data_IF_376933493804
#
_entry.id   IF_376933493804
#
_cell.length_a   1.000
_cell.length_b   1.000
_cell.length_c   1.000
_cell.angle_alpha   90.00
_cell.angle_beta   90.00
_cell.angle_gamma   90.00
#
_symmetry.space_group_name_H-M   'P 1'
#
loop_
_entity.id
_entity.type
_entity.pdbx_description
1 polymer ?
#
# COMPACT_ATOMS: atom_id res chain seq x y z
N UNK A 1 7.73 10.03 1.77
CA UNK A 1 7.65 10.89 0.32
C UNK A 1 8.54 11.55 0.08
N UNK A 2 8.89 12.47 0.75
CA UNK A 2 10.77 12.77 0.15
C UNK A 2 11.66 11.63 -0.65
N UNK A 3 11.40 10.79 0.05
CA UNK A 3 11.85 9.04 -0.54
C UNK A 3 11.38 8.77 -1.98
N UNK A 4 10.00 9.11 -1.70
CA UNK A 4 9.28 8.01 -2.83
C UNK A 4 9.98 9.00 -4.51
N UNK A 5 10.63 10.07 -4.83
CA UNK A 5 11.52 10.48 -6.11
C UNK A 5 12.47 9.64 -5.94
N UNK A 6 13.33 9.49 -4.82
CA UNK A 6 14.71 8.73 -5.04
C UNK A 6 14.15 7.04 -5.45
N UNK A 7 13.51 7.27 -5.40
CA UNK A 7 12.85 5.04 -5.53
C UNK A 7 12.98 4.70 -7.08
N UNK A 8 13.12 3.52 -7.36
CA UNK A 8 12.71 3.30 -8.73
C UNK A 8 11.06 2.85 -8.08
N UNK A 9 10.34 2.26 -9.25
CA UNK A 9 9.24 1.30 -9.32
C UNK A 9 9.62 -0.09 -7.92
N UNK A 10 10.58 -0.78 -8.65
CA UNK A 10 11.01 -2.00 -8.01
C UNK A 10 11.40 -1.69 -6.21
N UNK A 11 11.58 -0.54 -5.83
CA UNK A 11 12.22 -0.45 -4.61
C UNK A 11 10.82 0.31 -3.83
N UNK A 12 9.92 1.05 -4.46
CA UNK A 12 8.66 1.03 -4.46
C UNK A 12 7.69 0.07 -3.92
N UNK A 13 7.77 -1.24 -4.73
CA UNK A 13 6.99 -2.65 -4.86
C UNK A 13 7.56 -2.93 -3.59
N UNK A 14 8.35 -3.52 -3.57
CA UNK A 14 9.33 -4.34 -2.47
C UNK A 14 8.85 -3.81 -1.07
N UNK A 15 8.90 -2.19 -0.93
CA UNK A 15 8.89 -1.51 0.12
C UNK A 15 7.60 -2.09 0.80
N UNK A 16 6.16 -2.09 -0.20
CA UNK A 16 4.92 -2.48 -0.19
C UNK A 16 5.24 -3.54 0.23
N UNK A 17 5.34 -4.61 -0.64
CA UNK A 17 5.31 -6.34 -0.11
C UNK A 17 5.90 -6.71 1.37
N UNK A 18 7.15 -5.95 1.52
CA UNK A 18 7.64 -5.90 2.81
C UNK A 18 6.81 -5.44 3.88
N UNK A 19 6.07 -4.23 3.88
CA UNK A 19 4.77 -3.88 4.77
C UNK A 19 3.69 -5.17 5.27
N UNK A 20 3.63 -5.12 3.97
CA UNK A 20 2.51 -6.14 4.13
C UNK A 20 2.29 -7.37 4.22
N UNK A 21 3.69 -8.13 4.41
CA UNK A 21 4.13 -9.14 4.50
C UNK A 21 3.84 -9.07 6.35
N UNK A 22 4.73 -8.05 6.92
CA UNK A 22 5.33 -7.89 8.33
C UNK A 22 3.77 -7.63 8.54
N UNK A 23 2.87 -7.11 8.34
CA UNK A 23 1.58 -7.09 8.79
C UNK A 23 0.58 -8.21 8.60
N UNK A 24 0.98 -9.16 8.09
CA UNK A 24 0.73 -10.64 7.82
C UNK A 24 -0.62 -10.58 7.25
N UNK A 25 -0.56 -9.60 5.54
CA UNK A 25 -0.77 -9.19 4.52
C UNK A 25 -2.42 -9.46 4.67
N UNK A 26 -2.74 -8.19 6.25
CA UNK A 26 -4.08 -8.10 6.79
C UNK A 26 -4.24 -6.49 6.54
N UNK A 27 -5.95 -6.38 5.90
CA UNK A 27 -6.03 -4.84 5.62
C UNK A 27 -6.12 -3.78 6.82
N UNK A 28 -5.64 -2.37 6.02
CA UNK A 28 -6.60 -1.48 7.08
C UNK A 28 -7.86 -1.03 6.39
N UNK A 29 -8.44 -1.59 6.52
CA UNK A 29 -9.94 -1.51 6.42
C UNK A 29 -10.71 -0.41 8.03
N UNK A 30 -11.30 0.63 7.29
CA UNK A 30 -12.29 1.19 7.93
C UNK A 30 -13.63 0.41 8.46
N UNK A 31 -14.15 0.20 9.43
CA UNK A 31 -15.39 -0.98 9.53
C UNK A 31 -16.43 -0.10 9.52
N UNK A 32 -16.15 1.73 9.29
CA UNK A 32 -17.49 2.50 9.21
C UNK A 32 -16.95 3.12 7.70
N UNK A 33 -17.31 3.44 6.25
CA UNK A 33 -17.32 4.38 5.72
C UNK A 33 -18.68 4.88 5.00
N UNK A 34 -19.52 5.52 5.40
CA UNK A 34 -20.78 6.01 5.04
C UNK A 34 -20.71 6.89 3.57
N UNK A 35 -19.81 7.10 3.39
CA UNK A 35 -19.41 7.58 1.60
C UNK A 35 -17.92 6.79 1.31
N UNK A 36 -18.31 5.81 0.50
CA UNK A 36 -17.21 4.87 -0.25
C UNK A 36 -16.35 5.21 -1.22
N UNK A 37 -15.33 5.17 -1.04
CA UNK A 37 -14.08 4.99 -1.84
C UNK A 37 -13.12 5.83 -0.50
N UNK A 38 -13.29 6.09 0.19
CA UNK A 38 -12.08 6.22 1.42
C UNK A 38 -10.82 5.26 1.19
N UNK A 39 -10.09 6.02 1.31
CA UNK A 39 -8.36 4.91 1.91
C UNK A 39 -8.74 5.11 3.28
N UNK A 40 -8.39 3.73 3.61
CA UNK A 40 -7.79 4.28 5.28
C UNK A 40 -6.05 4.25 5.18
N UNK A 41 -5.32 5.25 5.58
CA UNK A 41 -3.62 5.24 5.65
C UNK A 41 -3.39 4.35 6.93
N UNK A 42 -3.97 4.66 7.60
CA UNK A 42 -3.43 3.45 9.11
C UNK A 42 -5.10 3.54 9.68
N UNK A 43 -4.92 2.13 10.19
CA UNK A 43 -6.08 1.75 10.87
C UNK A 43 -6.04 2.02 12.52
N UNK A 44 -7.05 2.32 13.19
CA UNK A 44 -6.55 2.44 14.95
C UNK A 44 -5.47 0.98 15.15
N UNK A 45 -5.41 -0.23 15.11
CA UNK A 45 -4.73 -1.28 15.09
C UNK A 45 -3.17 -0.89 14.63
N UNK A 46 -3.03 0.08 13.66
CA UNK A 46 -1.48 0.44 13.43
C UNK A 46 -0.91 0.01 12.06
N UNK A 47 -2.32 -1.13 11.60
CA UNK A 47 -2.24 -1.25 9.90
C UNK A 47 -2.16 -0.53 9.01
N UNK A 48 -1.35 -0.67 8.33
CA UNK A 48 -1.15 0.18 6.69
C UNK A 48 -1.78 -0.13 6.04
N UNK A 49 -2.61 0.52 4.91
CA UNK A 49 -2.90 0.07 3.25
C UNK A 49 -1.21 0.55 2.74
N UNK A 50 -1.60 -0.39 1.05
CA UNK A 50 -0.80 -0.18 0.31
C UNK A 50 -0.22 1.55 -0.12
N UNK A 51 -0.85 2.10 0.05
CA UNK A 51 -0.94 3.15 0.23
C UNK A 51 0.14 4.05 1.05
N UNK A 52 -0.72 3.78 2.19
CA UNK A 52 -0.30 4.22 3.51
C UNK A 52 1.19 3.73 3.86
N UNK A 53 1.44 2.26 3.57
CA UNK A 53 3.32 2.15 3.56
C UNK A 53 3.67 3.09 2.59
N UNK A 54 3.81 3.78 2.03
CA UNK A 54 4.31 4.62 1.17
C UNK A 54 4.76 5.92 2.02
N UNK A 55 4.05 6.20 3.10
CA UNK A 55 3.98 7.86 3.91
C UNK A 55 4.46 7.28 5.04
N UNK A 56 5.94 7.82 5.39
CA UNK A 56 6.59 7.90 6.89
C UNK A 56 5.39 8.17 7.87
N UNK A 57 5.84 7.83 9.37
CA UNK A 57 5.28 8.34 10.29
C UNK A 57 4.87 9.49 10.50
N UNK A 58 6.59 10.43 10.20
CA UNK A 58 6.25 12.13 10.02
C UNK A 58 5.64 13.00 9.50
N UNK A 59 5.43 12.30 8.03
CA UNK A 59 4.41 12.51 6.83
C UNK A 59 3.53 12.63 7.10
N UNK A 60 2.84 11.47 7.80
CA UNK A 60 1.64 11.14 7.87
C UNK A 60 0.45 12.34 8.76
N UNK A 61 -0.41 13.00 7.68
CA UNK A 61 -1.16 14.02 8.18
C UNK A 61 -2.87 13.41 8.16
N UNK A 62 -2.99 13.13 9.73
CA UNK A 62 -4.84 12.09 9.22
C UNK A 62 -5.57 12.92 8.85
N UNK A 63 -5.42 13.77 9.67
CA UNK A 63 -7.16 15.35 8.67
C UNK A 63 -7.16 15.37 6.96
N UNK A 64 -5.83 15.57 7.14
CA UNK A 64 -5.17 15.67 5.37
C UNK A 64 -5.52 14.41 4.50
N UNK A 65 -5.39 13.38 5.43
CA UNK A 65 -5.06 12.27 4.55
C UNK A 65 -6.31 11.14 4.83
N UNK A 66 -7.16 11.05 5.69
CA UNK A 66 -7.47 9.96 5.73
C UNK A 66 -8.84 10.15 4.97
N UNK A 67 -9.59 9.03 4.89
CA UNK A 67 -10.49 9.55 3.71
C UNK A 67 -10.75 9.96 2.03
N UNK A 68 -8.93 10.11 2.03
CA UNK A 68 -8.97 11.04 0.58
C UNK A 68 -8.04 9.92 -0.41
N UNK A 69 -8.53 9.20 -1.47
CA UNK A 69 -7.91 8.91 -2.39
C UNK A 69 -6.50 8.97 -2.92
N UNK A 70 -5.21 8.08 -2.95
CA UNK A 70 -4.22 8.87 -3.51
C UNK A 70 -4.37 9.91 -4.45
N UNK A 71 -5.19 9.73 -5.50
CA UNK A 71 -5.35 10.61 -6.75
C UNK A 71 -6.00 11.78 -6.33
N UNK A 72 -6.95 11.84 -5.40
CA UNK A 72 -7.18 13.27 -4.35
C UNK A 72 -6.25 13.55 -3.73
N UNK A 73 -5.46 13.22 -3.15
CA UNK A 73 -4.09 13.89 -2.03
C UNK A 73 -2.82 14.27 -3.64
N UNK A 74 -2.83 14.01 -4.50
CA UNK A 74 -2.16 14.54 -5.79
C UNK A 74 -2.17 15.73 -6.38
N UNK A 75 -3.96 15.88 -7.06
CA UNK A 75 -4.30 16.74 -6.70
C UNK A 75 -4.09 17.81 -5.94
N UNK A 76 -4.53 17.54 -4.84
CA UNK A 76 -4.42 18.88 -3.60
C UNK A 76 -3.02 19.23 -3.03
N UNK A 77 -2.17 18.50 -3.76
CA UNK A 77 -0.59 18.62 -3.82
C UNK A 77 -0.19 18.05 -2.28
N UNK A 78 -0.65 16.96 -1.59
CA UNK A 78 -0.53 16.88 -0.16
C UNK A 78 0.28 15.47 -0.41
N UNK A 79 0.27 14.82 -1.31
CA UNK A 79 1.35 13.57 -2.18
C UNK A 79 2.11 13.69 -3.65
N UNK A 80 3.12 13.53 -3.99
CA UNK A 80 3.79 13.83 -5.43
C UNK A 80 2.88 12.68 -6.03
N UNK A 81 2.83 13.36 -7.52
CA UNK A 81 2.14 12.08 -8.44
C UNK A 81 3.26 11.12 -8.85
N UNK A 82 4.60 11.21 -8.55
CA UNK A 82 5.25 9.80 -8.64
C UNK A 82 4.88 8.42 -8.01
N UNK A 83 5.70 7.56 -9.57
CA UNK A 83 4.82 6.14 -8.72
C UNK A 83 3.25 6.38 -8.85
N UNK A 84 2.37 6.82 -9.11
CA UNK A 84 1.08 7.52 -8.48
C UNK A 84 -0.14 6.18 -8.93
N UNK A 85 0.59 5.37 -10.69
CA UNK A 85 -0.15 5.00 -11.06
C UNK A 85 0.16 3.19 -10.57
N UNK A 86 1.69 3.15 -10.26
CA UNK A 86 1.64 2.08 -9.34
C UNK A 86 1.13 1.58 -7.92
N UNK A 87 1.54 3.03 -7.07
CA UNK A 87 0.67 3.17 -5.64
C UNK A 87 -1.03 2.28 -5.73
N UNK A 88 -1.40 3.46 -6.71
CA UNK A 88 -2.83 2.94 -6.81
C UNK A 88 -3.47 1.23 -7.22
N UNK A 89 -2.41 0.61 -8.15
CA UNK A 89 -2.64 -0.34 -8.27
C UNK A 89 -2.27 -2.04 -7.40
N UNK A 90 -1.13 -1.41 -6.51
CA UNK A 90 -1.50 -2.10 -5.22
C UNK A 90 -2.17 -1.89 -4.19
N UNK A 91 -2.56 -0.51 -4.02
CA UNK A 91 -4.01 -0.26 -3.49
C UNK A 91 -5.23 -1.09 -3.66
N UNK A 92 -5.51 -1.06 -5.03
CA UNK A 92 -6.34 -2.23 -5.39
C UNK A 92 -6.24 -3.69 -5.24
N UNK A 93 -4.63 -3.99 -5.01
CA UNK A 93 -4.56 -5.47 -4.97
C UNK A 93 -4.45 -5.54 -3.52
N UNK A 94 -4.37 -4.96 -2.68
CA UNK A 94 -4.71 -4.81 -1.23
C UNK A 94 -6.18 -4.55 -0.66
N UNK A 95 -6.77 -3.72 -1.35
CA UNK A 95 -8.70 -3.67 -0.99
C UNK A 95 -9.42 -4.94 -1.37
N UNK A 96 -9.14 -5.28 -2.80
CA UNK A 96 -9.42 -6.54 -3.60
C UNK A 96 -8.66 -7.88 -2.65
N UNK A 97 -7.72 -8.25 -1.94
CA UNK A 97 -7.22 -9.27 -1.48
C UNK A 97 -7.60 -9.48 0.37
N UNK A 98 -8.94 -10.21 0.07
CA UNK A 98 -9.71 -10.14 1.78
C UNK A 98 -8.85 -11.09 2.56
N UNK A 99 -8.24 -12.32 2.18
CA UNK A 99 -7.46 -13.22 2.76
C UNK A 99 -5.71 -12.76 2.26
N UNK A 100 -5.15 -13.00 3.00
CA UNK A 100 -3.44 -12.95 2.45
C UNK A 100 -3.06 -13.41 1.33
N UNK A 101 -3.67 -14.93 0.82
CA UNK A 101 -3.19 -15.84 -0.22
C UNK A 101 -4.12 -14.95 -1.30
N UNK A 102 -5.15 -14.29 -1.42
CA UNK A 102 -5.55 -13.54 -2.44
C UNK A 102 -4.66 -12.47 -2.72
N UNK A 103 -4.45 -11.64 -1.43
CA UNK A 103 -3.64 -10.72 -1.48
C UNK A 103 -2.42 -10.55 -2.11
N UNK A 104 -1.94 -11.72 -2.05
CA UNK A 104 -0.25 -12.15 -1.99
C UNK A 104 -0.13 -12.39 -3.82
N UNK A 105 -1.15 -13.12 -4.19
CA UNK A 105 -1.71 -13.15 -5.74
C UNK A 105 -2.21 -11.92 -6.40
N UNK A 106 -2.63 -11.24 -5.76
CA UNK A 106 -2.95 -9.72 -6.37
C UNK A 106 -1.97 -9.13 -6.56
N UNK A 107 -0.77 -8.81 -5.60
CA UNK A 107 0.17 -8.01 -5.64
C UNK A 107 0.74 -8.63 -6.55
N UNK A 108 1.34 -10.22 -6.75
CA UNK A 108 2.07 -11.12 -7.85
C UNK A 108 1.99 -10.80 -9.16
N UNK A 109 0.59 -10.52 -9.36
CA UNK A 109 -0.37 -10.11 -10.62
C UNK A 109 0.30 -8.32 -11.03
N UNK A 110 0.40 -7.50 -10.06
CA UNK A 110 0.85 -6.15 -9.80
C UNK A 110 1.99 -6.61 -11.13
N UNK A 111 2.88 -6.96 -10.51
CA UNK A 111 4.62 -7.08 -10.08
C UNK A 111 4.08 -7.78 -12.28
N UNK A 112 3.95 -8.20 -12.37
CA UNK A 112 3.57 -8.97 -13.85
C UNK A 112 3.47 -7.68 -14.57
N UNK A 113 2.20 -6.92 -13.96
CA UNK A 113 2.22 -5.85 -14.83
C UNK A 113 2.81 -4.85 -15.09
N UNK A 114 3.51 -4.72 -14.04
CA UNK A 114 4.71 -3.40 -14.19
C UNK A 114 5.56 -3.79 -14.55
N UNK A 115 6.09 -5.10 -14.67
CA UNK A 115 7.18 -5.19 -15.47
C UNK A 115 8.56 -5.58 -13.82
N UNK A 116 7.83 -6.49 -12.95
CA UNK A 116 8.73 -5.49 -11.82
C UNK A 116 8.81 -7.21 -11.47
N UNK A 117 9.70 -7.42 -10.45
CA UNK A 117 10.35 -8.90 -9.49
C UNK A 117 9.10 -9.39 -8.40
N UNK A 118 8.53 -10.36 -8.38
CA UNK A 118 8.11 -10.87 -7.42
C UNK A 118 9.14 -11.27 -6.04
N UNK A 119 10.34 -11.61 -6.45
CA UNK A 119 11.31 -12.58 -5.38
C UNK A 119 11.01 -12.07 -4.12
N UNK A 120 11.16 -10.78 -3.80
CA UNK A 120 10.84 -10.13 -2.86
C UNK A 120 10.09 -10.12 -1.83
N UNK A 121 8.65 -10.22 -2.64
CA UNK A 121 7.29 -10.69 -2.21
C UNK A 121 6.80 -12.16 -1.78
N UNK A 122 7.76 -13.05 -2.13
CA UNK A 122 7.99 -14.55 -2.10
C UNK A 122 8.68 -14.44 -0.66
N UNK A 123 10.09 -14.13 -0.44
CA UNK A 123 11.09 -14.42 0.56
C UNK A 123 9.91 -13.61 1.84
N UNK A 124 9.46 -12.27 1.42
CA UNK A 124 8.65 -11.75 2.89
C UNK A 124 7.23 -12.76 3.15
N UNK A 125 7.06 -13.57 2.37
CA UNK A 125 6.09 -14.59 2.55
C UNK A 125 6.26 -15.27 3.56
N UNK A 126 7.17 -16.24 3.07
CA UNK A 126 7.73 -17.07 3.91
C UNK A 126 8.43 -16.97 5.14
N UNK A 127 9.30 -15.68 5.30
CA UNK A 127 9.73 -14.85 6.42
C UNK A 127 8.83 -14.90 7.76
N UNK A 128 7.78 -13.92 7.13
CA UNK A 128 7.03 -13.75 8.36
C UNK A 128 5.56 -14.53 8.64
N UNK A 129 5.32 -16.39 7.38
CA UNK A 129 4.88 -17.07 8.03
C UNK A 129 5.14 -18.04 9.05
N UNK A 130 6.43 -17.69 9.38
CA UNK A 130 7.04 -18.80 10.57
C UNK A 130 7.19 -18.01 11.66
N UNK A 131 6.76 -16.63 12.25
CA UNK A 131 6.45 -15.95 13.51
C UNK A 131 5.42 -15.70 13.84
#
# INVERSE_FOLDING_TARGET
MANLAKRTPQEVFDHVCYRMAKQGFRQSVVTSSWMGKSCAYRSEDGLACAAGCCVADDEFVAWRMEGNTWTVLVRKHIVPFIHSRLIRSLQRAHDGGKTPEAMRAALRRRAKTFGLSDTRLRAYAALFAAA
#
